data_IF_080112132053
#
_entry.id   IF_080112132053
#
_cell.length_a   1.000
_cell.length_b   1.000
_cell.length_c   1.000
_cell.angle_alpha   90.00
_cell.angle_beta   90.00
_cell.angle_gamma   90.00
#
_symmetry.space_group_name_H-M   'P 1'
#
loop_
_entity.id
_entity.type
_entity.pdbx_description
1 polymer ?
#
# COMPACT_ATOMS: atom_id res chain seq x y z
N UNK A 1 -3.67 5.20 26.59
CA UNK A 1 -3.56 6.46 25.90
C UNK A 1 -4.52 6.65 24.40
N UNK A 2 -4.29 5.41 23.24
CA UNK A 2 -4.33 5.70 21.99
C UNK A 2 -6.21 5.43 22.40
N UNK A 3 -6.76 4.77 23.15
CA UNK A 3 -8.58 4.98 23.39
C UNK A 3 -8.80 6.54 23.65
N UNK A 4 -8.20 7.13 24.33
CA UNK A 4 -8.59 8.74 24.61
C UNK A 4 -8.27 9.31 23.29
N UNK A 5 -7.21 9.34 22.55
CA UNK A 5 -7.45 10.36 21.60
C UNK A 5 -8.50 9.53 20.42
N UNK A 6 -8.54 8.29 20.62
CA UNK A 6 -9.50 8.03 19.44
C UNK A 6 -11.00 8.54 19.92
N UNK A 7 -10.97 8.48 21.44
CA UNK A 7 -12.36 9.47 21.93
C UNK A 7 -12.42 10.69 21.21
N UNK A 8 -11.27 11.35 21.59
CA UNK A 8 -11.33 12.77 21.19
C UNK A 8 -11.51 13.35 19.55
N UNK A 9 -10.66 12.33 18.70
CA UNK A 9 -10.79 12.92 17.50
C UNK A 9 -11.63 11.79 16.43
N UNK A 10 -12.55 10.35 16.95
CA UNK A 10 -13.68 10.37 16.18
C UNK A 10 -14.93 10.17 16.92
N UNK A 11 -15.29 10.54 16.03
CA UNK A 11 -16.84 10.74 16.36
C UNK A 11 -17.77 9.15 15.75
N UNK A 12 -18.27 8.71 17.11
CA UNK A 12 -19.17 7.23 16.63
C UNK A 12 -18.25 6.31 16.82
N UNK A 13 -17.13 6.74 17.61
CA UNK A 13 -16.05 5.64 17.70
C UNK A 13 -16.71 4.19 17.92
N UNK A 14 -17.36 3.80 18.57
CA UNK A 14 -17.93 2.77 19.01
C UNK A 14 -18.61 1.96 17.76
N UNK A 15 -19.23 2.27 16.83
CA UNK A 15 -20.17 2.52 15.80
C UNK A 15 -18.71 1.55 14.25
N UNK A 16 -17.73 0.76 14.79
CA UNK A 16 -17.01 0.18 14.06
C UNK A 16 -17.31 -0.29 12.71
N UNK A 17 -18.77 -0.55 12.62
CA UNK A 17 -19.31 -1.11 11.45
C UNK A 17 -19.58 -0.18 10.27
N UNK A 18 -19.87 0.89 10.89
CA UNK A 18 -19.80 2.45 9.68
C UNK A 18 -18.56 2.28 9.00
N UNK A 19 -18.16 2.41 7.29
CA UNK A 19 -17.31 2.80 6.42
C UNK A 19 -16.68 4.02 6.93
N UNK A 20 -17.19 5.03 7.37
CA UNK A 20 -16.81 6.77 7.57
C UNK A 20 -16.25 6.76 8.58
N UNK A 21 -16.70 5.41 9.96
CA UNK A 21 -15.77 5.51 10.92
C UNK A 21 -14.61 4.53 11.06
N UNK A 22 -14.87 3.49 10.55
CA UNK A 22 -13.43 2.73 9.97
C UNK A 22 -12.43 3.68 9.48
N UNK A 23 -13.01 4.41 8.38
CA UNK A 23 -12.23 5.18 7.52
C UNK A 23 -11.06 6.10 8.46
N UNK A 24 -12.05 6.53 9.59
CA UNK A 24 -11.35 7.70 10.47
C UNK A 24 -10.44 7.27 11.01
N UNK A 25 -10.72 5.61 11.69
CA UNK A 25 -9.72 4.95 12.03
C UNK A 25 -8.34 4.62 11.71
N UNK A 26 -8.82 4.55 10.13
CA UNK A 26 -7.80 4.45 9.13
C UNK A 26 -6.93 5.62 9.22
N UNK A 27 -7.78 6.67 9.03
CA UNK A 27 -6.53 7.97 8.69
C UNK A 27 -5.86 8.41 10.32
N UNK A 28 -6.46 8.59 11.73
CA UNK A 28 -6.01 8.58 12.44
C UNK A 28 -4.51 7.98 12.68
N UNK A 29 -5.01 6.40 12.64
CA UNK A 29 -3.45 5.83 12.68
C UNK A 29 -2.63 5.70 12.01
N UNK A 30 -2.40 6.00 10.94
CA UNK A 30 -1.46 6.83 9.79
C UNK A 30 -0.99 8.10 9.96
N UNK A 31 -1.94 9.24 10.24
CA UNK A 31 -1.12 10.26 10.99
C UNK A 31 -0.36 10.44 11.81
N UNK A 32 -0.71 9.61 12.86
CA UNK A 32 -0.21 9.16 13.95
C UNK A 32 1.34 8.54 13.47
N UNK A 33 1.59 7.73 12.65
CA UNK A 33 1.99 6.78 12.19
C UNK A 33 3.39 7.88 11.39
N UNK A 34 2.62 8.85 10.20
CA UNK A 34 3.87 9.93 10.06
C UNK A 34 4.59 10.19 10.91
N UNK A 35 3.35 11.09 11.89
CA UNK A 35 4.43 12.06 12.68
C UNK A 35 5.47 11.68 13.81
N UNK A 36 5.19 10.31 14.32
CA UNK A 36 6.16 9.33 15.16
C UNK A 36 7.28 9.00 14.23
N UNK A 37 7.19 8.67 13.12
CA UNK A 37 8.50 8.08 11.58
C UNK A 37 9.15 9.39 11.32
N UNK A 38 8.10 10.45 11.13
CA UNK A 38 9.39 12.03 11.05
C UNK A 38 10.38 12.34 12.00
N UNK A 39 9.58 12.21 13.56
CA UNK A 39 10.29 12.41 14.09
C UNK A 39 11.47 11.72 14.98
N UNK A 40 11.11 9.85 14.76
CA UNK A 40 12.08 9.23 14.72
C UNK A 40 13.49 9.34 13.78
N UNK A 41 12.55 9.49 12.71
CA UNK A 41 13.83 9.84 11.87
C UNK A 41 14.87 11.13 11.55
N UNK A 42 13.89 12.18 12.16
CA UNK A 42 15.02 13.53 12.65
C UNK A 42 15.89 13.18 13.87
N UNK A 43 15.24 12.39 15.19
CA UNK A 43 16.31 11.90 16.06
C UNK A 43 17.50 11.34 15.75
N UNK A 44 16.89 10.07 14.97
CA UNK A 44 18.07 8.90 14.84
C UNK A 44 19.04 9.56 14.08
N UNK A 45 18.53 10.17 13.00
CA UNK A 45 19.37 10.97 11.38
C UNK A 45 20.43 11.82 12.29
N UNK A 46 20.34 12.49 13.35
CA UNK A 46 20.65 13.82 13.92
C UNK A 46 22.28 12.69 14.71
N UNK A 47 21.52 11.91 15.64
CA UNK A 47 22.20 11.13 16.47
C UNK A 47 23.29 10.27 16.07
N UNK A 48 23.01 9.65 14.14
CA UNK A 48 23.80 9.03 13.74
C UNK A 48 24.51 9.68 13.01
N UNK A 49 24.61 11.07 12.78
CA UNK A 49 25.45 12.05 12.28
C UNK A 49 26.70 12.16 13.37
N UNK A 50 25.95 12.23 14.88
CA UNK A 50 27.28 12.70 16.19
C UNK A 50 27.87 11.75 16.21
N UNK A 51 27.13 10.30 16.53
CA UNK A 51 27.81 9.23 16.82
C UNK A 51 29.24 8.73 15.19
N UNK A 52 28.84 9.23 14.22
CA UNK A 52 29.36 9.52 12.79
C UNK A 52 28.92 7.36 12.50
N UNK A 53 28.12 7.31 12.92
CA UNK A 53 27.66 5.89 12.65
C UNK A 53 26.71 5.62 11.32
N UNK A 54 27.22 4.93 10.37
CA UNK A 54 26.23 4.65 9.15
C UNK A 54 25.12 3.56 9.54
N UNK A 55 25.47 2.99 10.55
CA UNK A 55 23.96 1.53 10.78
C UNK A 55 22.66 2.66 11.69
N UNK A 56 23.26 3.78 12.21
CA UNK A 56 21.92 4.39 13.05
C UNK A 56 21.52 5.18 11.71
N UNK A 57 22.11 6.37 10.79
CA UNK A 57 22.07 6.96 9.48
C UNK A 57 20.81 6.12 9.08
N UNK A 58 21.49 4.71 8.36
CA UNK A 58 20.40 3.73 8.17
C UNK A 58 18.66 3.37 8.25
N UNK A 59 19.58 3.49 9.83
CA UNK A 59 17.71 2.56 10.52
C UNK A 59 16.56 4.33 10.32
N UNK A 60 17.31 5.15 10.45
CA UNK A 60 16.95 6.82 10.21
C UNK A 60 15.94 6.28 8.98
N UNK A 61 16.43 6.20 8.25
CA UNK A 61 16.30 6.02 6.79
C UNK A 61 14.88 5.15 6.53
N UNK A 62 15.37 4.13 7.18
CA UNK A 62 13.70 3.21 7.11
C UNK A 62 12.41 3.71 7.90
N UNK A 63 12.95 4.55 9.00
CA UNK A 63 11.80 5.10 9.72
C UNK A 63 11.24 6.67 8.86
N UNK A 64 11.87 6.59 7.72
CA UNK A 64 11.86 8.11 6.38
C UNK A 64 10.84 7.32 5.65
N UNK A 65 11.38 6.47 5.25
CA UNK A 65 10.27 5.00 4.44
C UNK A 65 8.88 5.20 4.82
N UNK A 66 8.88 4.37 6.17
CA UNK A 66 7.16 4.10 6.94
C UNK A 66 6.84 5.38 6.58
N UNK A 67 7.05 6.80 6.59
CA UNK A 67 6.44 7.73 6.92
C UNK A 67 5.91 8.10 5.09
N UNK A 68 6.94 7.88 4.36
CA UNK A 68 6.79 8.05 3.33
C UNK A 68 5.43 7.09 2.51
N UNK A 69 5.45 5.76 2.83
CA UNK A 69 4.26 5.39 2.94
C UNK A 69 2.87 5.19 3.47
N UNK A 70 3.40 5.85 4.55
CA UNK A 70 1.90 6.63 5.33
C UNK A 70 1.37 7.22 4.45
N UNK A 71 2.01 9.07 4.68
CA UNK A 71 2.07 9.88 3.71
C UNK A 71 1.38 9.73 2.10
N UNK A 72 2.03 8.89 1.28
CA UNK A 72 1.48 8.08 0.15
C UNK A 72 -0.55 7.94 0.32
N UNK A 73 -0.38 6.78 1.35
CA UNK A 73 -1.64 6.64 1.80
C UNK A 73 -2.62 7.45 1.62
N UNK A 74 -2.49 8.82 2.94
CA UNK A 74 -3.00 9.21 3.69
C UNK A 74 -3.38 10.41 2.76
N UNK A 75 -2.19 11.29 1.90
CA UNK A 75 -2.34 12.65 0.88
C UNK A 75 -3.38 12.31 -0.63
N UNK A 76 -2.53 10.67 -0.84
CA UNK A 76 -2.64 9.96 -2.00
C UNK A 76 -4.44 10.17 -2.28
N UNK A 77 -4.89 9.31 -1.32
CA UNK A 77 -6.36 9.20 -1.06
C UNK A 77 -6.78 10.61 -0.68
N UNK A 78 -6.79 11.65 -0.38
CA UNK A 78 -6.92 13.00 -0.97
C UNK A 78 -6.87 13.67 -2.07
N UNK A 79 -5.65 13.23 -2.87
CA UNK A 79 -5.93 13.90 -4.13
C UNK A 79 -6.08 13.34 -5.19
N UNK A 80 -6.26 11.54 -4.90
CA UNK A 80 -6.80 10.64 -5.99
C UNK A 80 -8.99 10.48 -5.55
N UNK A 81 -8.96 11.18 -4.73
CA UNK A 81 -10.19 11.52 -4.28
C UNK A 81 -11.28 12.77 -5.28
N UNK A 82 -10.10 13.36 -5.86
CA UNK A 82 -10.72 14.50 -6.71
C UNK A 82 -11.73 14.34 -8.08
N UNK A 83 -12.52 14.81 -7.84
CA UNK A 83 -13.52 14.16 -8.98
C UNK A 83 -13.05 14.35 -10.61
N UNK A 84 -13.86 14.34 -11.75
CA UNK A 84 -13.21 14.02 -12.95
C UNK A 84 -13.19 15.47 -13.19
N UNK A 85 -12.37 15.78 -14.37
CA UNK A 85 -12.20 16.97 -14.85
C UNK A 85 -12.47 17.14 -16.10
N UNK A 86 -12.04 18.32 -17.32
CA UNK A 86 -12.11 18.37 -18.37
C UNK A 86 -10.84 17.53 -18.89
N UNK A 87 -9.93 17.94 -17.87
CA UNK A 87 -8.38 17.26 -18.77
C UNK A 87 -8.54 15.68 -18.16
N UNK A 88 -8.98 15.03 -17.07
CA UNK A 88 -9.21 14.13 -16.42
C UNK A 88 -10.07 13.66 -16.09
N UNK A 89 -10.91 13.35 -17.40
CA UNK A 89 -12.43 12.61 -17.67
C UNK A 89 -12.55 11.14 -16.52
N UNK A 90 -11.54 10.49 -16.40
CA UNK A 90 -11.97 8.89 -15.51
C UNK A 90 -11.27 9.49 -13.97
N UNK A 91 -11.14 11.24 -13.46
CA UNK A 91 -10.23 11.62 -12.49
C UNK A 91 -9.01 11.61 -11.99
N UNK A 92 -8.32 11.79 -10.58
CA UNK A 92 -7.32 11.71 -10.71
C UNK A 92 -6.88 10.44 -9.69
N UNK A 93 -6.94 9.64 -9.85
CA UNK A 93 -7.73 8.21 -8.84
C UNK A 93 -5.75 7.92 -9.00
N UNK A 94 -5.29 7.78 -9.97
CA UNK A 94 -3.56 7.35 -10.33
C UNK A 94 -2.53 8.19 -9.79
N UNK A 95 -3.11 9.71 -9.15
CA UNK A 95 -1.89 10.11 -8.57
C UNK A 95 -1.36 9.62 -7.76
N UNK A 96 -1.82 9.35 -7.05
CA UNK A 96 -1.87 7.82 -6.10
C UNK A 96 -0.42 7.10 -6.54
N UNK A 97 -0.54 6.39 -7.46
CA UNK A 97 0.56 5.44 -7.92
C UNK A 97 1.94 6.40 -8.54
N UNK A 98 1.47 7.50 -9.03
CA UNK A 98 2.95 8.14 -9.60
C UNK A 98 3.54 8.79 -8.31
N UNK A 99 2.93 9.48 -7.13
CA UNK A 99 3.39 9.57 -6.06
C UNK A 99 3.80 8.49 -5.27
N UNK A 100 3.84 7.47 -5.26
CA UNK A 100 4.41 6.06 -4.66
C UNK A 100 5.32 6.00 -5.32
N UNK A 101 5.25 5.56 -6.71
CA UNK A 101 6.44 5.65 -7.90
C UNK A 101 8.11 6.90 -7.53
N UNK A 102 7.51 7.60 -7.39
CA UNK A 102 8.27 9.61 -7.31
C UNK A 102 9.05 8.83 -5.85
N UNK A 103 7.86 8.73 -5.13
CA UNK A 103 8.71 8.60 -3.49
C UNK A 103 9.54 7.25 -3.50
N UNK A 104 9.48 6.08 -4.02
CA UNK A 104 10.10 5.10 -4.06
C UNK A 104 11.29 5.09 -4.71
N UNK A 105 11.51 5.41 -5.66
CA UNK A 105 12.52 6.82 -6.37
C UNK A 105 14.04 7.26 -5.77
N UNK A 106 13.03 8.21 -4.45
CA UNK A 106 13.79 9.00 -3.80
C UNK A 106 14.33 8.13 -2.78
N UNK A 107 13.43 6.79 -2.05
CA UNK A 107 14.48 5.77 -1.08
C UNK A 107 15.49 5.27 -1.94
N UNK A 108 15.10 4.78 -3.16
CA UNK A 108 16.40 3.90 -3.77
C UNK A 108 17.32 4.86 -3.90
N UNK A 109 17.17 5.46 -4.17
CA UNK A 109 18.89 6.83 -4.86
C UNK A 109 19.01 6.95 -3.55
N UNK A 110 18.76 7.07 -2.02
CA UNK A 110 18.92 7.62 -0.52
C UNK A 110 19.89 6.08 -0.94
N UNK A 111 19.26 4.93 -0.36
CA UNK A 111 19.15 3.12 -0.61
C UNK A 111 20.97 3.12 -0.84
N UNK A 112 21.04 3.80 -2.26
CA UNK A 112 22.62 3.51 -2.77
C UNK A 112 23.08 4.20 -2.34
N UNK A 113 23.16 5.44 -2.20
CA UNK A 113 24.41 6.21 -1.08
C UNK A 113 24.46 5.72 0.30
N UNK A 114 23.63 5.45 1.25
CA UNK A 114 23.92 4.57 2.48
C UNK A 114 24.92 3.71 2.04
N UNK A 115 24.34 2.51 0.89
CA UNK A 115 25.57 1.23 0.79
C UNK A 115 26.12 2.08 0.31
N UNK A 116 26.88 2.60 -0.52
CA UNK A 116 28.14 3.31 -0.66
C UNK A 116 29.44 3.38 0.22
N UNK A 117 28.08 4.48 1.48
CA UNK A 117 28.97 4.83 2.61
C UNK A 117 29.16 3.81 3.92
N UNK A 118 28.36 2.64 3.88
CA UNK A 118 28.68 1.16 4.49
C UNK A 118 29.65 0.87 4.16
N UNK A 119 29.99 0.30 2.80
CA UNK A 119 30.73 -0.06 1.97
C UNK A 119 32.51 0.68 2.55
N UNK A 120 32.48 1.89 2.05
CA UNK A 120 33.74 2.82 2.65
C UNK A 120 33.92 2.70 3.87
N UNK A 121 32.48 2.98 5.08
CA UNK A 121 32.89 2.55 6.60
C UNK A 121 33.38 0.73 6.99
N UNK A 122 32.86 -0.12 5.92
CA UNK A 122 33.94 -1.10 5.94
C UNK A 122 35.40 -1.03 5.53
N UNK A 123 35.87 -0.72 4.48
CA UNK A 123 36.95 -0.55 3.97
C UNK A 123 37.41 0.50 5.15
N UNK A 124 37.08 1.37 5.32
CA UNK A 124 37.82 2.88 6.21
C UNK A 124 36.94 2.58 7.67
N UNK A 125 37.73 1.67 8.72
CA UNK A 125 36.49 1.92 9.86
C UNK A 125 37.10 2.99 10.60
N UNK A 126 36.08 4.05 10.96
CA UNK A 126 36.09 4.66 12.08
C UNK A 126 35.72 4.88 13.17
N UNK A 127 36.32 5.69 14.34
CA UNK A 127 35.57 5.12 15.68
C UNK A 127 34.56 5.74 15.47
N UNK A 128 33.28 4.79 16.34
CA UNK A 128 32.12 5.39 16.60
C UNK A 128 31.85 6.05 17.76
N UNK A 129 31.72 7.43 18.19
CA UNK A 129 31.75 8.30 19.59
C UNK A 129 30.10 7.77 19.78
N UNK A 130 30.46 7.12 21.11
CA UNK A 130 29.43 6.59 22.07
C UNK A 130 29.54 7.65 23.37
N UNK A 131 28.10 8.09 23.15
CA UNK A 131 27.66 8.86 24.19
C UNK A 131 26.44 8.43 25.04
N UNK A 132 26.47 8.60 26.38
CA UNK A 132 25.31 7.99 27.04
C UNK A 132 23.99 8.79 26.24
N UNK A 133 24.20 10.28 26.22
CA UNK A 133 22.99 10.90 26.18
C UNK A 133 22.06 10.35 24.36
N UNK A 134 23.20 9.34 23.08
CA UNK A 134 23.07 8.81 22.39
C UNK A 134 22.14 7.99 22.58
N UNK A 135 22.76 6.80 23.52
CA UNK A 135 22.25 5.35 23.81
C UNK A 135 21.11 5.90 24.47
N UNK A 136 20.23 6.92 25.05
CA UNK A 136 19.46 7.19 25.70
C UNK A 136 18.27 7.84 25.01
N UNK A 137 18.65 8.31 23.43
CA UNK A 137 18.15 8.75 22.44
C UNK A 137 17.32 7.84 21.88
N UNK A 138 18.07 6.98 21.25
CA UNK A 138 18.10 5.46 20.75
C UNK A 138 16.71 4.92 21.24
N UNK A 139 16.78 4.74 22.88
CA UNK A 139 16.26 3.77 23.67
C UNK A 139 14.94 4.24 23.66
N UNK A 140 14.71 5.30 23.95
CA UNK A 140 13.45 6.03 23.78
C UNK A 140 12.33 5.88 22.47
N UNK A 141 13.55 5.75 21.09
CA UNK A 141 13.02 5.43 20.11
C UNK A 141 12.50 4.06 19.70
N UNK A 142 13.05 3.28 20.21
CA UNK A 142 12.48 1.78 20.70
C UNK A 142 11.18 1.74 21.36
N UNK A 143 10.41 2.88 22.66
CA UNK A 143 10.09 2.91 23.39
C UNK A 143 8.82 3.54 22.35
N UNK A 144 9.20 4.50 21.47
CA UNK A 144 7.76 5.06 20.64
C UNK A 144 7.61 4.00 19.39
N UNK A 145 8.60 3.02 18.62
CA UNK A 145 7.95 1.91 18.34
C UNK A 145 7.48 0.84 18.39
N UNK A 146 7.53 0.85 19.74
CA UNK A 146 6.51 -0.57 20.45
C UNK A 146 5.54 0.26 21.24
N UNK A 147 5.36 1.66 21.71
CA UNK A 147 4.30 2.39 21.32
C UNK A 147 3.16 2.31 20.16
N UNK A 148 3.83 2.44 18.85
CA UNK A 148 3.17 2.54 17.22
C UNK A 148 3.10 0.79 17.44
N UNK A 149 3.63 0.30 17.74
CA UNK A 149 3.16 -1.65 18.06
C UNK A 149 1.65 -1.92 18.22
N UNK A 150 1.47 -1.49 19.89
CA UNK A 150 0.81 -1.05 20.44
C UNK A 150 -0.48 -0.42 20.06
N UNK A 151 -0.62 0.60 19.65
CA UNK A 151 -2.06 1.35 19.31
C UNK A 151 -2.37 0.72 17.42
N UNK A 152 -1.46 0.02 16.82
CA UNK A 152 -1.75 -0.36 15.32
C UNK A 152 -2.26 -1.94 15.35
N UNK A 153 -1.62 -2.51 16.71
CA UNK A 153 -2.48 -3.98 17.07
C UNK A 153 -3.60 -4.10 17.47
N UNK A 154 -4.07 -2.32 18.38
CA UNK A 154 -5.25 -2.44 19.49
C UNK A 154 -6.36 -2.12 17.86
N UNK A 155 -6.26 -1.37 16.50
CA UNK A 155 -6.74 -0.40 16.05
C UNK A 155 -7.08 -2.08 14.90
N UNK A 156 -6.08 -2.72 14.53
CA UNK A 156 -6.03 -3.73 13.53
C UNK A 156 -7.10 -5.09 14.18
N UNK A 157 -6.75 -5.16 15.22
CA UNK A 157 -8.02 -6.30 16.20
C UNK A 157 -9.06 -5.55 16.18
N UNK A 158 -9.80 -4.21 16.55
CA UNK A 158 -10.73 -3.50 16.89
C UNK A 158 -11.54 -3.38 15.32
N UNK A 159 -11.02 -2.94 14.05
CA UNK A 159 -11.36 -2.46 12.74
C UNK A 159 -11.60 -3.53 11.95
N UNK A 160 -10.81 -4.72 12.54
CA UNK A 160 -10.15 -6.13 11.45
C UNK A 160 -9.54 -5.74 10.44
N UNK A 161 -8.34 -4.42 10.40
CA UNK A 161 -7.43 -4.01 9.73
C UNK A 161 -6.51 -5.03 9.14
N UNK A 162 -5.92 -5.21 7.48
CA UNK A 162 -5.14 -5.87 7.58
C UNK A 162 -3.85 -5.16 7.76
N UNK A 163 -4.16 -4.22 7.20
CA UNK A 163 -3.19 -2.70 6.97
C UNK A 163 -2.77 -2.39 8.26
N UNK A 164 -3.51 -2.38 9.32
CA UNK A 164 -2.87 -1.86 10.96
C UNK A 164 -1.85 -3.10 11.79
N UNK A 165 -2.71 -4.31 11.21
CA UNK A 165 -1.71 -5.05 11.21
C UNK A 165 -0.19 -5.74 11.22
N UNK A 166 0.00 -5.51 9.64
CA UNK A 166 1.30 -5.27 9.28
C UNK A 166 1.67 -4.25 9.89
N UNK A 167 1.62 -3.08 9.81
CA UNK A 167 1.81 -1.82 10.18
C UNK A 167 2.33 -1.81 11.98
N UNK A 168 1.69 -2.74 12.65
CA UNK A 168 1.75 -3.11 14.31
C UNK A 168 3.09 -4.16 14.08
N UNK A 169 3.44 -4.91 12.81
CA UNK A 169 4.41 -6.09 12.50
C UNK A 169 5.38 -5.12 12.54
N UNK A 170 5.68 -4.38 11.28
CA UNK A 170 6.60 -3.77 10.90
C UNK A 170 6.91 -2.64 11.95
N UNK A 171 6.62 -2.12 13.06
CA UNK A 171 6.52 -0.91 13.91
C UNK A 171 7.37 -1.85 15.24
N UNK A 172 6.93 -2.93 15.38
CA UNK A 172 8.37 -4.05 16.31
C UNK A 172 9.39 -4.54 15.38
N UNK A 173 9.45 -5.15 14.38
CA UNK A 173 10.49 -5.43 13.37
C UNK A 173 11.51 -4.12 13.51
N UNK A 174 10.93 -3.12 13.19
CA UNK A 174 11.85 -1.75 13.47
C UNK A 174 12.46 -1.73 14.84
N UNK A 175 11.34 -2.12 16.19
CA UNK A 175 12.15 -2.12 17.62
C UNK A 175 13.05 -2.89 17.46
N UNK A 176 13.19 -3.85 17.42
CA UNK A 176 14.19 -5.11 17.02
C UNK A 176 15.59 -4.76 16.67
N UNK A 177 15.10 -4.50 14.91
CA UNK A 177 16.39 -3.74 14.09
C UNK A 177 17.12 -2.64 15.31
N UNK A 178 16.76 -1.87 15.56
CA UNK A 178 16.85 -0.70 16.21
C UNK A 178 17.73 -1.30 17.58
N UNK A 179 17.34 -2.10 17.95
CA UNK A 179 17.76 -2.64 19.56
C UNK A 179 18.89 -3.63 18.90
N UNK A 180 19.36 -4.32 17.83
CA UNK A 180 20.15 -4.81 16.84
C UNK A 180 21.17 -4.03 16.58
N UNK A 181 20.73 -2.65 16.10
CA UNK A 181 21.90 -1.55 16.09
C UNK A 181 22.25 -1.52 17.49
N UNK A 182 21.60 -0.65 18.18
CA UNK A 182 22.44 -0.04 19.68
C UNK A 182 23.16 -1.07 19.57
N UNK A 183 22.87 -2.55 20.07
CA UNK A 183 23.88 -3.79 20.36
C UNK A 183 25.08 -3.74 19.52
N UNK A 184 24.99 -3.97 18.33
CA UNK A 184 25.92 -3.80 17.36
C UNK A 184 27.25 -2.83 17.59
N UNK A 185 26.27 -1.28 17.67
CA UNK A 185 27.25 -0.29 18.10
C UNK A 185 28.15 -0.58 19.19
N UNK A 186 27.54 -0.88 20.63
CA UNK A 186 27.65 -1.13 21.84
C UNK A 186 28.94 -2.15 21.49
N UNK A 187 29.30 -3.10 20.42
CA UNK A 187 30.05 -4.11 20.66
C UNK A 187 30.79 -3.69 19.37
N UNK A 188 30.73 -2.62 18.70
CA UNK A 188 31.48 -2.05 17.46
C UNK A 188 32.79 -0.87 18.36
N UNK A 189 32.19 -0.45 19.32
CA UNK A 189 33.22 0.70 20.20
C UNK A 189 34.15 -0.05 20.84
N UNK A 190 33.53 -1.55 21.09
CA UNK A 190 35.50 -2.45 22.07
C UNK A 190 36.10 -3.54 20.57
N UNK A 191 35.16 -3.12 20.09
CA UNK A 191 35.99 -4.19 18.74
C UNK A 191 36.97 -3.68 18.26
N UNK A 192 37.68 -4.04 17.33
CA UNK A 192 38.82 -3.06 16.19
C UNK A 192 37.89 -3.56 15.02
N UNK A 193 36.87 -4.44 14.93
CA UNK A 193 35.98 -4.75 13.35
C UNK A 193 34.76 -4.37 13.10
N UNK A 194 34.82 -3.93 11.78
CA UNK A 194 33.91 -2.50 11.52
C UNK A 194 32.12 -3.18 11.67
N UNK A 195 31.55 -3.38 12.81
CA UNK A 195 30.29 -3.64 12.55
C UNK A 195 29.37 -2.73 12.30
N UNK A 196 29.39 -1.53 12.50
CA UNK A 196 28.60 -0.39 11.98
C UNK A 196 28.57 -0.70 10.46
N UNK A 197 29.55 -0.32 9.75
CA UNK A 197 29.70 -0.67 8.27
C UNK A 197 28.93 -1.53 7.93
N UNK A 198 28.80 -2.92 8.33
CA UNK A 198 28.08 -4.04 8.46
C UNK A 198 26.52 -4.00 8.58
N UNK A 199 26.26 -3.30 9.38
CA UNK A 199 25.08 -2.79 9.73
C UNK A 199 24.21 -2.90 9.00
N UNK A 200 24.82 -0.89 8.87
CA UNK A 200 24.92 0.17 7.86
C UNK A 200 24.69 -0.63 6.30
N UNK A 201 25.40 -1.73 5.95
CA UNK A 201 25.42 -2.21 4.42
C UNK A 201 24.12 -3.34 4.68
N UNK A 202 23.74 -4.12 5.20
CA UNK A 202 22.38 -4.94 5.60
C UNK A 202 21.91 -4.33 5.45
N UNK A 203 21.25 -2.69 6.60
CA UNK A 203 20.29 -2.00 6.18
C UNK A 203 19.83 -1.45 5.18
N UNK A 204 20.87 -0.98 4.58
CA UNK A 204 20.70 -0.31 3.09
C UNK A 204 19.70 -1.14 1.85
N UNK A 205 20.60 -2.33 1.62
CA UNK A 205 20.18 -3.40 0.98
C UNK A 205 18.39 -3.71 1.25
N UNK A 206 18.23 -3.58 2.74
CA UNK A 206 16.34 -3.94 2.85
C UNK A 206 16.00 -2.40 2.16
N UNK A 207 16.96 -1.13 2.46
CA UNK A 207 16.21 0.10 2.06
C UNK A 207 16.14 0.18 0.55
N UNK A 208 16.94 -0.40 -0.34
CA UNK A 208 17.09 -0.50 -1.83
C UNK A 208 16.01 -1.55 -1.87
N UNK A 209 15.79 -3.18 -1.33
CA UNK A 209 14.93 -3.94 -1.71
C UNK A 209 13.24 -2.97 -1.62
N UNK A 210 12.73 -2.41 -0.75
CA UNK A 210 12.11 -2.10 -0.20
C UNK A 210 11.73 -0.87 -1.33
N UNK A 211 12.58 0.31 -1.79
CA UNK A 211 12.43 1.29 -2.87
C UNK A 211 12.08 0.26 -4.04
N UNK A 212 12.82 -0.54 -4.46
CA UNK A 212 12.77 -1.37 -5.95
C UNK A 212 11.65 -2.09 -5.71
N UNK A 213 11.05 -2.47 -4.95
CA UNK A 213 9.36 -3.21 -4.72
C UNK A 213 8.64 -2.49 -5.00
N UNK A 214 8.46 -1.12 -4.22
CA UNK A 214 7.41 -0.70 -4.36
C UNK A 214 7.29 0.53 -5.91
N UNK A 215 8.02 0.65 -6.18
CA UNK A 215 8.25 1.12 -7.42
C UNK A 215 7.75 0.34 -8.44
N UNK A 216 8.61 -1.57 -8.34
CA UNK A 216 7.87 -2.40 -9.39
C UNK A 216 6.29 -2.14 -8.93
N UNK A 217 5.84 -2.41 -8.06
CA UNK A 217 4.29 -2.42 -7.53
C UNK A 217 3.36 -1.53 -8.34
N UNK A 218 3.90 0.24 -7.90
CA UNK A 218 3.27 1.29 -8.48
C UNK A 218 3.49 1.39 -10.06
N UNK A 219 4.74 0.63 -10.45
CA UNK A 219 4.43 0.39 -12.52
C UNK A 219 3.26 -0.84 -12.28
N UNK A 220 3.56 -1.91 -11.91
CA UNK A 220 2.29 -2.79 -12.05
C UNK A 220 0.72 -2.16 -11.84
N UNK A 221 0.60 -1.63 -11.10
CA UNK A 221 -0.57 -1.15 -11.14
C UNK A 221 -1.00 -0.08 -12.33
N UNK A 222 -0.17 0.71 -12.05
CA UNK A 222 0.31 1.97 -13.25
C UNK A 222 -0.26 1.00 -14.95
N UNK A 223 0.44 0.23 -15.20
CA UNK A 223 0.33 -1.08 -16.12
C UNK A 223 -0.95 -1.96 -16.48
N UNK A 224 -1.80 -1.84 -15.12
CA UNK A 224 -2.99 -2.69 -15.47
C UNK A 224 -2.70 -3.82 -14.37
N UNK A 225 -3.17 -4.74 -13.49
CA UNK A 225 -2.81 -5.60 -12.92
C UNK A 225 -4.05 -6.61 -13.11
N UNK A 226 -3.87 -7.83 -13.10
CA UNK A 226 -5.33 -8.89 -12.86
C UNK A 226 -5.79 -8.33 -11.62
N UNK A 227 -7.22 -8.79 -11.91
CA UNK A 227 -8.19 -8.39 -11.04
C UNK A 227 -8.35 -9.42 -10.04
N UNK A 228 -8.46 -9.14 -8.26
CA UNK A 228 -8.44 -9.99 -7.52
C UNK A 228 -9.59 -11.13 -8.04
N UNK A 229 -9.01 -12.63 -7.67
CA UNK A 229 -10.43 -13.59 -7.84
C UNK A 229 -11.69 -13.64 -6.81
N UNK A 230 -11.40 -12.78 -5.68
CA UNK A 230 -12.68 -12.96 -4.98
C UNK A 230 -13.44 -12.06 -5.88
N UNK A 231 -12.94 -10.76 -6.38
CA UNK A 231 -13.73 -10.08 -7.13
C UNK A 231 -14.73 -10.86 -8.39
N UNK A 232 -13.88 -11.23 -8.86
CA UNK A 232 -14.21 -12.00 -10.28
C UNK A 232 -14.80 -13.29 -9.80
N UNK A 233 -14.82 -13.81 -8.80
CA UNK A 233 -15.77 -14.95 -8.03
C UNK A 233 -17.44 -14.12 -7.83
N UNK A 234 -17.81 -12.66 -7.56
CA UNK A 234 -18.43 -12.30 -6.71
C UNK A 234 -19.28 -11.45 -8.86
N UNK A 235 -18.37 -10.66 -9.10
CA UNK A 235 -18.95 -10.55 -11.00
C UNK A 235 -19.99 -11.88 -11.32
N UNK A 236 -19.13 -12.96 -11.31
CA UNK A 236 -19.29 -14.45 -11.57
C UNK A 236 -21.00 -14.80 -11.24
N UNK A 237 -20.94 -14.29 -9.73
CA UNK A 237 -22.04 -14.57 -9.14
C UNK A 237 -23.21 -13.84 -9.36
N UNK A 238 -23.24 -12.57 -9.99
CA UNK A 238 -24.06 -11.33 -9.60
C UNK A 238 -24.45 -11.90 -11.63
N UNK A 239 -23.78 -11.88 -12.34
CA UNK A 239 -24.03 -12.47 -13.61
C UNK A 239 -25.15 -13.88 -13.79
N UNK A 240 -24.52 -14.98 -12.72
CA UNK A 240 -25.47 -16.35 -13.11
C UNK A 240 -26.81 -15.73 -12.09
N UNK A 241 -27.16 -15.07 -11.34
CA UNK A 241 -28.13 -14.87 -10.97
C UNK A 241 -29.27 -14.15 -12.04
N UNK A 242 -28.79 -14.06 -13.19
CA UNK A 242 -29.86 -13.47 -14.36
C UNK A 242 -30.06 -14.52 -15.25
N UNK A 243 -31.07 -15.44 -15.34
CA UNK A 243 -31.21 -16.63 -15.99
C UNK A 243 -31.10 -16.23 -17.39
N UNK A 244 -31.15 -15.13 -18.34
CA UNK A 244 -31.00 -14.84 -19.32
C UNK A 244 -30.44 -14.66 -19.97
N UNK A 245 -29.07 -14.55 -19.46
CA UNK A 245 -27.89 -14.72 -19.74
C UNK A 245 -27.24 -15.95 -20.19
N UNK A 246 -27.09 -16.36 -21.40
CA UNK A 246 -26.16 -17.44 -21.73
C UNK A 246 -24.73 -17.65 -21.92
N UNK A 247 -24.17 -16.73 -22.20
CA UNK A 247 -22.46 -17.02 -21.91
C UNK A 247 -22.20 -15.77 -21.69
N UNK A 248 -20.60 -15.43 -21.24
CA UNK A 248 -20.01 -13.88 -20.67
C UNK A 248 -18.50 -14.16 -21.22
N UNK A 249 -18.36 -13.57 -22.02
CA UNK A 249 -16.37 -13.59 -22.29
C UNK A 249 -15.86 -12.12 -22.45
N UNK A 250 -14.51 -12.19 -22.40
CA UNK A 250 -13.70 -10.76 -22.61
C UNK A 250 -13.73 -9.94 -21.52
N UNK A 251 -13.95 -10.30 -20.20
CA UNK A 251 -14.06 -9.04 -19.01
C UNK A 251 -12.51 -8.06 -18.88
N UNK A 252 -12.64 -7.17 -19.34
CA UNK A 252 -11.91 -6.52 -18.71
C UNK A 252 -12.11 -5.56 -17.58
N UNK A 253 -11.36 -5.29 -16.94
CA UNK A 253 -11.10 -4.36 -15.57
C UNK A 253 -10.10 -3.25 -15.89
N UNK A 254 -10.13 -2.18 -15.22
CA UNK A 254 -9.35 -0.98 -15.56
C UNK A 254 -9.16 0.02 -14.40
N UNK A 255 -8.14 -0.26 -13.66
CA UNK A 255 -8.18 0.61 -12.08
C UNK A 255 -7.50 2.11 -12.82
N UNK A 256 -8.68 2.76 -12.19
CA UNK A 256 -8.17 4.38 -12.06
C UNK A 256 -7.87 4.98 -11.18
N UNK A 257 -7.34 4.16 -10.12
CA UNK A 257 -7.08 4.51 -8.85
C UNK A 257 -7.91 4.05 -7.58
N UNK A 258 -7.81 3.77 -6.12
CA UNK A 258 -8.45 3.20 -5.26
C UNK A 258 -9.85 3.54 -5.10
N UNK A 259 -10.88 2.80 -5.16
CA UNK A 259 -12.08 2.91 -4.82
C UNK A 259 -12.82 3.26 -6.41
N UNK A 260 -11.91 2.98 -7.62
CA UNK A 260 -12.69 3.39 -8.96
C UNK A 260 -11.90 2.01 -10.01
N UNK A 261 -13.07 1.28 -10.30
CA UNK A 261 -12.56 0.67 -10.96
C UNK A 261 -13.55 0.48 -12.18
N UNK A 262 -13.62 0.82 -13.62
CA UNK A 262 -14.35 0.45 -14.62
C UNK A 262 -14.14 -0.80 -15.28
N UNK A 263 -15.09 -0.85 -15.97
CA UNK A 263 -15.20 -2.65 -16.54
C UNK A 263 -15.95 -2.76 -18.05
N UNK A 264 -15.46 -3.25 -18.75
CA UNK A 264 -16.24 -3.70 -19.74
C UNK A 264 -16.27 -5.74 -20.00
N UNK A 265 -17.20 -5.77 -20.77
CA UNK A 265 -17.31 -7.10 -21.00
C UNK A 265 -18.23 -7.44 -22.04
N UNK A 266 -18.67 -8.59 -22.55
CA UNK A 266 -19.61 -9.33 -23.44
C UNK A 266 -20.48 -10.27 -23.17
N UNK A 267 -21.40 -9.88 -23.11
CA UNK A 267 -22.91 -10.85 -22.87
C UNK A 267 -23.23 -11.15 -23.99
N UNK A 268 -23.70 -12.49 -24.24
CA UNK A 268 -24.66 -12.99 -24.92
C UNK A 268 -25.95 -13.75 -24.85
N UNK A 269 -26.33 -13.19 -25.81
CA UNK A 269 -28.01 -13.07 -25.72
C UNK A 269 -28.68 -13.75 -26.81
N UNK A 270 -30.16 -14.30 -26.97
CA UNK A 270 -30.73 -15.11 -27.86
C UNK A 270 -31.16 -13.95 -28.87
N UNK A 271 -30.77 -14.25 -30.40
CA UNK A 271 -31.14 -13.51 -31.45
C UNK A 271 -32.43 -12.87 -31.81
N UNK A 272 -33.61 -13.28 -31.31
CA UNK A 272 -34.96 -13.02 -31.36
C UNK A 272 -35.53 -11.75 -30.04
N UNK A 273 -34.29 -12.04 -29.31
CA UNK A 273 -34.11 -10.89 -28.60
C UNK A 273 -34.45 -9.51 -28.67
N UNK A 274 -35.72 -8.73 -28.37
CA UNK A 274 -35.45 -7.39 -28.71
C UNK A 274 -34.43 -6.63 -27.96
N UNK A 275 -34.21 -5.47 -28.90
CA UNK A 275 -33.07 -4.21 -28.47
C UNK A 275 -33.30 -3.42 -26.79
N UNK A 276 -34.63 -3.83 -26.61
CA UNK A 276 -35.37 -3.03 -25.29
C UNK A 276 -35.40 -3.96 -24.26
N UNK A 277 -35.77 -5.35 -24.79
CA UNK A 277 -35.38 -6.42 -23.82
C UNK A 277 -34.29 -6.58 -23.16
N UNK A 278 -32.88 -6.96 -24.37
CA UNK A 278 -31.90 -6.88 -23.97
C UNK A 278 -31.30 -5.30 -23.49
N UNK A 279 -31.47 -4.23 -23.71
CA UNK A 279 -30.95 -3.56 -22.67
C UNK A 279 -31.66 -3.23 -21.36
N UNK A 280 -32.74 -3.73 -21.44
CA UNK A 280 -33.42 -3.68 -20.08
C UNK A 280 -32.63 -4.84 -18.82
N UNK A 281 -32.43 -5.90 -19.45
CA UNK A 281 -31.34 -6.92 -18.69
C UNK A 281 -30.36 -6.39 -18.51
N UNK A 282 -29.76 -5.86 -19.19
CA UNK A 282 -28.24 -5.45 -19.42
C UNK A 282 -28.04 -4.54 -18.63
N UNK A 283 -28.94 -3.41 -18.50
CA UNK A 283 -28.86 -1.99 -17.88
C UNK A 283 -29.33 -2.46 -16.11
N UNK A 284 -29.99 -3.69 -15.79
CA UNK A 284 -30.00 -4.37 -14.55
C UNK A 284 -29.26 -4.63 -13.91
N UNK A 285 -28.24 -5.35 -15.03
CA UNK A 285 -26.95 -5.71 -14.28
C UNK A 285 -26.03 -5.19 -14.23
N UNK A 286 -25.77 -3.90 -14.79
CA UNK A 286 -24.55 -2.83 -14.40
C UNK A 286 -24.96 -1.94 -13.49
N UNK A 287 -25.99 -1.92 -12.82
CA UNK A 287 -27.08 -1.13 -12.28
C UNK A 287 -26.35 -1.85 -10.56
N UNK A 288 -26.67 -3.65 -10.39
CA UNK A 288 -26.39 -4.59 -9.44
C UNK A 288 -24.65 -4.30 -9.41
N UNK A 289 -24.01 -4.67 -10.25
CA UNK A 289 -22.02 -4.96 -10.07
C UNK A 289 -22.38 -3.29 -9.79
N UNK A 290 -22.63 -2.20 -10.07
CA UNK A 290 -22.35 -0.35 -9.35
C UNK A 290 -22.50 -0.80 -8.13
N UNK A 291 -24.00 -1.00 -7.74
CA UNK A 291 -24.19 -1.38 -6.49
C UNK A 291 -23.43 -1.72 -5.01
N UNK A 292 -23.33 -3.09 -5.62
CA UNK A 292 -22.59 -3.86 -4.66
C UNK A 292 -21.16 -4.00 -4.48
N UNK A 293 -20.85 -3.70 -5.99
CA UNK A 293 -19.21 -3.65 -6.34
C UNK A 293 -18.56 -2.72 -6.40
N UNK A 294 -19.05 -1.18 -6.62
CA UNK A 294 -18.79 -0.17 -6.66
C UNK A 294 -17.89 -0.21 -8.30
N UNK A 295 -18.18 -0.91 -9.34
CA UNK A 295 -17.36 -0.55 -10.44
C UNK A 295 -18.52 -0.33 -11.42
N UNK A 296 -17.95 0.78 -12.14
CA UNK A 296 -18.66 1.00 -13.32
C UNK A 296 -18.25 0.25 -14.64
N UNK A 297 -19.59 -0.36 -15.20
CA UNK A 297 -19.07 -1.45 -16.35
C UNK A 297 -20.12 -1.07 -17.46
N UNK A 298 -19.53 -1.51 -18.45
CA UNK A 298 -20.18 -1.32 -19.69
C UNK A 298 -20.40 -2.31 -20.26
N UNK A 299 -21.96 -3.27 -20.77
CA UNK A 299 -21.83 -4.48 -21.18
C UNK A 299 -22.12 -3.97 -22.84
N UNK A 300 -21.28 -4.70 -23.62
CA UNK A 300 -21.28 -5.23 -25.01
C UNK A 300 -21.95 -6.54 -24.88
N UNK A 301 -23.21 -6.28 -26.10
CA UNK A 301 -24.47 -7.53 -26.50
C UNK A 301 -23.97 -7.93 -27.40
N UNK A 302 -23.74 -9.57 -27.82
CA UNK A 302 -23.62 -10.28 -28.94
C UNK A 302 -24.64 -11.37 -29.07
N UNK A 303 -25.28 -11.74 -30.08
CA UNK A 303 -26.25 -12.54 -30.95
C UNK A 303 -25.42 -14.05 -30.74
N UNK A 304 -26.11 -14.95 -29.87
CA UNK A 304 -25.74 -16.45 -29.99
C UNK A 304 -25.26 -16.43 -31.24
N UNK A 305 -25.70 -15.90 -32.45
CA UNK A 305 -25.75 -16.61 -33.79
C UNK A 305 -23.24 -16.23 -34.35
N UNK A 306 -23.33 -15.00 -33.60
CA UNK A 306 -21.78 -14.55 -33.53
C UNK A 306 -20.93 -15.64 -32.57
N UNK A 307 -21.05 -16.52 -32.13
CA UNK A 307 -20.54 -18.16 -31.19
C UNK A 307 -20.17 -18.99 -32.37
N UNK A 308 -21.59 -19.18 -32.80
CA UNK A 308 -21.73 -20.06 -33.88
C UNK A 308 -20.86 -19.95 -35.35
N UNK A 309 -20.38 -18.71 -35.34
CA UNK A 309 -19.63 -18.22 -36.90
C UNK A 309 -18.01 -18.09 -36.03
N UNK A 310 -17.79 -18.06 -35.14
CA UNK A 310 -16.54 -17.77 -34.32
C UNK A 310 -16.59 -18.41 -32.62
N UNK A 311 -16.24 -19.64 -32.52
CA UNK A 311 -16.27 -20.95 -31.80
C UNK A 311 -15.50 -20.38 -30.50
N UNK A 312 -14.04 -19.74 -30.97
CA UNK A 312 -13.45 -19.09 -30.60
C UNK A 312 -13.51 -18.24 -28.93
N UNK A 313 -14.69 -18.18 -29.17
CA UNK A 313 -15.10 -16.70 -27.53
C UNK A 313 -15.44 -17.63 -26.68
N UNK A 314 -16.14 -19.21 -27.32
CA UNK A 314 -16.13 -19.99 -25.93
C UNK A 314 -15.43 -20.64 -25.24
N UNK A 315 -13.47 -20.08 -26.18
CA UNK A 315 -12.78 -20.19 -25.44
C UNK A 315 -12.08 -19.67 -24.21
N UNK A 316 -12.84 -18.08 -24.74
CA UNK A 316 -12.10 -17.10 -23.99
C UNK A 316 -13.09 -17.41 -22.39
N UNK A 317 -12.18 -18.16 -21.61
CA UNK A 317 -12.75 -17.51 -20.20
C UNK A 317 -12.69 -16.40 -20.15
N UNK A 318 -13.97 -15.85 -19.28
CA UNK A 318 -14.30 -14.74 -18.95
C UNK A 318 -13.06 -14.26 -17.85
N UNK A 319 -12.25 -15.05 -17.38
CA UNK A 319 -11.08 -15.11 -16.26
C UNK A 319 -9.80 -15.27 -16.77
N UNK A 320 -9.73 -14.95 -18.50
CA UNK A 320 -8.45 -15.35 -19.11
C UNK A 320 -7.87 -14.39 -19.44
N UNK A 321 -6.02 -14.10 -18.91
CA UNK A 321 -5.35 -12.89 -19.41
C UNK A 321 -5.55 -12.11 -20.67
N UNK A 322 -5.93 -11.12 -20.70
CA UNK A 322 -6.19 -10.71 -21.76
C UNK A 322 -4.94 -10.28 -22.89
#
# INVERSE_FOLDING_TARGET
MIKLIIKKFISDYENIKDNNVRKNYGILSGVLGIICNLILFSIKFVTGILMNSIAIISDAFNNLTDSGSSFITILGANFSSKPPDKEHPYGHGRFEYVASLIVSFIIFGVGIELLRNSINKIIHPEAIQINLFSIIILSLSILIKLWMYSYNRYIGILINSSMNKATAKDSLNDAIATTGVIAGTAIGAVLEFPVDGILGFIISILIIYTGFTTARDSVNVLLGTSPDPELLDKIQYLIDQNQTINYVHDLKIHDYGPGRLMASMHVVVPPEMTVADAHFIIHGLEQKIEQELGIEIVIHIDPVKDIDENPYLLKKDFRSPQ
#
